data_IF_450042423096
#
_entry.id   IF_450042423096
#
_cell.length_a   1.000
_cell.length_b   1.000
_cell.length_c   1.000
_cell.angle_alpha   90.00
_cell.angle_beta   90.00
_cell.angle_gamma   90.00
#
_symmetry.space_group_name_H-M   'P 1'
#
loop_
_entity.id
_entity.type
_entity.pdbx_description
1 polymer ?
2 non-polymer ?
3 non-polymer ?
4 non-polymer ?
5 water ?
#
# COMPACT_ATOMS: atom_id res chain seq x y z
N UNK A 11 -6.12 -21.99 12.73
CA UNK A 11 -6.67 -22.95 11.78
C UNK A 11 -8.20 -22.83 11.73
N UNK A 12 -8.80 -22.39 12.82
CA UNK A 12 -10.24 -22.16 12.83
C UNK A 12 -10.60 -20.91 12.03
N UNK A 13 -9.75 -19.89 12.07
CA UNK A 13 -9.93 -18.73 11.21
C UNK A 13 -9.70 -19.09 9.75
N UNK A 14 -8.78 -20.01 9.47
CA UNK A 14 -8.56 -20.44 8.09
C UNK A 14 -9.73 -21.27 7.58
N UNK A 15 -10.38 -22.04 8.46
CA UNK A 15 -11.52 -22.84 8.01
C UNK A 15 -12.69 -21.95 7.61
N UNK A 16 -12.92 -20.87 8.34
CA UNK A 16 -14.03 -19.98 8.00
C UNK A 16 -13.72 -19.19 6.72
N UNK A 17 -12.48 -18.74 6.56
CA UNK A 17 -12.14 -17.93 5.39
C UNK A 17 -12.20 -18.76 4.11
N UNK A 18 -11.65 -19.97 4.14
CA UNK A 18 -11.62 -20.81 2.94
C UNK A 18 -13.00 -21.31 2.54
N UNK A 19 -13.94 -21.37 3.48
CA UNK A 19 -15.28 -21.86 3.19
C UNK A 19 -16.24 -20.75 2.79
N UNK A 20 -15.87 -19.49 2.98
CA UNK A 20 -16.78 -18.40 2.69
C UNK A 20 -16.82 -18.12 1.20
N UNK A 21 -17.99 -17.71 0.71
CA UNK A 21 -18.11 -17.24 -0.66
C UNK A 21 -17.65 -15.79 -0.70
N UNK A 22 -16.78 -15.46 -1.65
CA UNK A 22 -16.23 -14.12 -1.72
C UNK A 22 -17.19 -13.22 -2.50
N UNK A 23 -17.72 -12.16 -1.88
CA UNK A 23 -18.62 -11.26 -2.60
C UNK A 23 -17.89 -10.48 -3.68
N UNK A 24 -18.68 -9.90 -4.58
CA UNK A 24 -18.14 -9.19 -5.72
C UNK A 24 -17.41 -7.91 -5.28
N UNK A 25 -16.57 -7.41 -6.18
CA UNK A 25 -15.86 -6.16 -5.91
C UNK A 25 -16.83 -5.01 -5.69
N UNK A 26 -17.90 -4.96 -6.48
CA UNK A 26 -18.90 -3.90 -6.28
C UNK A 26 -19.55 -4.02 -4.91
N UNK A 27 -19.97 -5.23 -4.53
CA UNK A 27 -20.56 -5.44 -3.22
C UNK A 27 -19.62 -5.00 -2.12
N UNK A 28 -18.33 -5.30 -2.26
CA UNK A 28 -17.35 -4.95 -1.24
C UNK A 28 -16.85 -3.52 -1.34
N UNK A 29 -17.25 -2.78 -2.38
CA UNK A 29 -16.92 -1.36 -2.55
C UNK A 29 -15.42 -1.12 -2.66
N UNK A 30 -14.63 -2.14 -3.02
CA UNK A 30 -13.18 -1.96 -3.09
C UNK A 30 -12.74 -1.23 -4.36
N UNK A 31 -13.66 -0.95 -5.28
CA UNK A 31 -13.33 -0.16 -6.47
C UNK A 31 -13.33 1.33 -6.19
N UNK A 32 -13.91 1.77 -5.08
CA UNK A 32 -14.05 3.20 -4.80
C UNK A 32 -12.82 3.73 -4.08
N UNK A 33 -12.32 4.88 -4.55
CA UNK A 33 -11.23 5.57 -3.87
C UNK A 33 -11.62 6.01 -2.47
N UNK A 34 -12.91 6.15 -2.20
CA UNK A 34 -13.39 6.56 -0.88
C UNK A 34 -13.54 5.41 0.08
N UNK A 35 -13.15 4.19 -0.32
CA UNK A 35 -13.30 3.00 0.52
C UNK A 35 -12.77 3.23 1.93
N UNK A 36 -13.47 2.65 2.91
CA UNK A 36 -13.03 2.68 4.30
C UNK A 36 -13.34 1.33 4.94
N UNK A 37 -12.57 1.00 5.98
CA UNK A 37 -12.57 -0.35 6.54
C UNK A 37 -13.06 -0.41 7.99
N UNK A 38 -13.57 0.70 8.52
CA UNK A 38 -13.88 0.74 9.95
C UNK A 38 -14.98 -0.23 10.34
N UNK A 39 -15.87 -0.56 9.42
CA UNK A 39 -17.01 -1.42 9.74
C UNK A 39 -16.76 -2.88 9.43
N UNK A 40 -15.56 -3.24 8.98
CA UNK A 40 -15.28 -4.60 8.54
C UNK A 40 -14.59 -5.41 9.63
N UNK A 41 -14.94 -6.68 9.69
CA UNK A 41 -14.20 -7.63 10.50
C UNK A 41 -12.84 -7.91 9.87
N UNK A 42 -11.96 -8.53 10.66
CA UNK A 42 -10.70 -9.02 10.09
C UNK A 42 -10.96 -10.00 8.95
N UNK A 43 -11.91 -10.92 9.14
CA UNK A 43 -12.23 -11.87 8.10
C UNK A 43 -12.79 -11.18 6.86
N UNK A 44 -13.56 -10.11 7.05
CA UNK A 44 -14.09 -9.39 5.91
C UNK A 44 -12.98 -8.73 5.10
N UNK A 45 -11.94 -8.22 5.78
CA UNK A 45 -10.81 -7.65 5.06
C UNK A 45 -10.06 -8.72 4.27
N UNK A 46 -10.03 -9.95 4.79
CA UNK A 46 -9.39 -11.04 4.04
C UNK A 46 -10.19 -11.40 2.80
N UNK A 47 -11.52 -11.32 2.88
CA UNK A 47 -12.34 -11.67 1.71
C UNK A 47 -12.21 -10.62 0.62
N UNK A 48 -12.11 -9.34 1.01
CA UNK A 48 -11.82 -8.29 0.05
C UNK A 48 -10.46 -8.50 -0.62
N UNK A 49 -9.48 -8.98 0.15
CA UNK A 49 -8.16 -9.22 -0.41
C UNK A 49 -8.17 -10.36 -1.43
N UNK A 50 -8.98 -11.39 -1.17
CA UNK A 50 -9.15 -12.44 -2.18
C UNK A 50 -9.76 -11.85 -3.45
N UNK A 51 -10.75 -10.96 -3.29
CA UNK A 51 -11.41 -10.37 -4.43
C UNK A 51 -10.45 -9.51 -5.26
N UNK A 52 -9.52 -8.82 -4.60
CA UNK A 52 -8.51 -8.05 -5.32
C UNK A 52 -7.66 -8.96 -6.19
N UNK A 53 -7.19 -10.07 -5.63
CA UNK A 53 -6.43 -11.05 -6.41
C UNK A 53 -7.27 -11.61 -7.55
N UNK A 54 -8.55 -11.87 -7.28
CA UNK A 54 -9.40 -12.54 -8.27
C UNK A 54 -9.72 -11.61 -9.44
N UNK A 55 -10.11 -10.36 -9.14
CA UNK A 55 -10.55 -9.45 -10.19
C UNK A 55 -9.40 -8.87 -10.99
N UNK A 56 -8.18 -8.95 -10.49
CA UNK A 56 -6.99 -8.64 -11.28
C UNK A 56 -6.49 -9.85 -12.04
N UNK A 57 -7.25 -10.95 -12.01
CA UNK A 57 -6.95 -12.19 -12.71
C UNK A 57 -5.65 -12.82 -12.25
N UNK A 58 -5.20 -12.47 -11.05
CA UNK A 58 -3.98 -13.06 -10.51
C UNK A 58 -4.18 -14.52 -10.13
N UNK A 59 -5.38 -14.86 -9.65
CA UNK A 59 -5.68 -16.25 -9.33
C UNK A 59 -5.72 -17.09 -10.60
N UNK A 60 -6.28 -16.53 -11.68
CA UNK A 60 -6.41 -17.28 -12.93
C UNK A 60 -5.06 -17.43 -13.62
N UNK A 61 -4.37 -16.31 -13.86
CA UNK A 61 -3.17 -16.33 -14.68
C UNK A 61 -1.99 -17.01 -14.00
N UNK A 62 -2.02 -17.15 -12.68
CA UNK A 62 -0.88 -17.74 -11.97
C UNK A 62 -1.29 -18.96 -11.14
N UNK A 63 -2.49 -19.49 -11.39
CA UNK A 63 -2.92 -20.80 -10.89
C UNK A 63 -2.71 -20.93 -9.38
N UNK A 64 -3.31 -20.00 -8.65
CA UNK A 64 -3.22 -19.96 -7.20
C UNK A 64 -4.25 -20.89 -6.59
N UNK A 65 -3.79 -21.85 -5.80
CA UNK A 65 -4.71 -22.71 -5.05
C UNK A 65 -5.43 -21.87 -4.00
N UNK A 66 -6.74 -22.06 -3.90
CA UNK A 66 -7.56 -21.23 -3.02
C UNK A 66 -7.08 -21.30 -1.57
N UNK A 67 -6.77 -22.51 -1.09
CA UNK A 67 -6.35 -22.69 0.30
C UNK A 67 -5.03 -21.99 0.58
N UNK A 68 -4.12 -21.96 -0.40
CA UNK A 68 -2.81 -21.36 -0.19
C UNK A 68 -2.93 -19.84 -0.12
N UNK A 69 -3.77 -19.26 -0.99
CA UNK A 69 -3.98 -17.82 -0.96
C UNK A 69 -4.57 -17.37 0.37
N UNK A 70 -5.57 -18.10 0.85
CA UNK A 70 -6.18 -17.78 2.14
C UNK A 70 -5.17 -17.88 3.27
N UNK A 71 -4.37 -18.96 3.28
CA UNK A 71 -3.33 -19.12 4.29
C UNK A 71 -2.31 -17.98 4.21
N UNK A 72 -1.93 -17.59 2.99
CA UNK A 72 -0.96 -16.50 2.84
C UNK A 72 -1.54 -15.18 3.34
N UNK A 73 -2.80 -14.90 3.02
CA UNK A 73 -3.42 -13.66 3.46
C UNK A 73 -3.48 -13.60 4.98
N UNK A 74 -3.83 -14.71 5.62
CA UNK A 74 -3.92 -14.73 7.08
C UNK A 74 -2.54 -14.66 7.73
N UNK A 75 -1.51 -15.23 7.08
CA UNK A 75 -0.16 -15.11 7.60
C UNK A 75 0.33 -13.67 7.53
N UNK A 76 0.04 -12.99 6.41
CA UNK A 76 0.39 -11.58 6.28
C UNK A 76 -0.30 -10.75 7.35
N UNK A 77 -1.60 -11.00 7.55
CA UNK A 77 -2.36 -10.25 8.55
C UNK A 77 -1.79 -10.46 9.95
N UNK A 78 -1.43 -11.70 10.29
CA UNK A 78 -0.98 -12.02 11.65
C UNK A 78 0.39 -11.43 11.95
N UNK A 79 1.18 -11.12 10.92
CA UNK A 79 2.52 -10.57 11.12
C UNK A 79 2.52 -9.05 11.17
N UNK A 80 1.35 -8.42 11.14
CA UNK A 80 1.23 -7.04 11.58
C UNK A 80 0.85 -7.03 13.05
N UNK A 81 1.24 -5.96 13.73
CA UNK A 81 1.05 -5.84 15.16
C UNK A 81 -0.10 -4.86 15.43
N UNK A 82 -1.16 -5.35 16.07
CA UNK A 82 -2.32 -4.52 16.33
C UNK A 82 -2.10 -3.53 17.46
N UNK A 83 -1.09 -3.76 18.31
CA UNK A 83 -0.72 -2.78 19.32
C UNK A 83 -0.02 -1.56 18.72
N UNK A 84 0.08 -1.48 17.40
CA UNK A 84 0.59 -0.29 16.71
C UNK A 84 -0.61 0.42 16.09
N UNK A 85 -0.76 1.70 16.43
CA UNK A 85 -2.03 2.38 16.17
C UNK A 85 -2.29 2.57 14.68
N UNK A 86 -1.29 2.97 13.91
CA UNK A 86 -1.50 3.15 12.47
C UNK A 86 -0.81 2.12 11.61
N UNK A 87 0.48 1.85 11.84
CA UNK A 87 1.26 0.98 10.96
C UNK A 87 0.93 -0.48 11.28
N UNK A 88 -0.26 -0.90 10.85
CA UNK A 88 -0.77 -2.23 11.19
C UNK A 88 -1.41 -2.84 9.94
N UNK A 89 -2.12 -3.95 10.16
CA UNK A 89 -2.69 -4.69 9.04
C UNK A 89 -3.70 -3.87 8.26
N UNK A 90 -4.53 -3.10 8.96
CA UNK A 90 -5.54 -2.29 8.28
C UNK A 90 -4.89 -1.24 7.38
N UNK A 91 -3.72 -0.72 7.76
CA UNK A 91 -3.03 0.22 6.88
C UNK A 91 -2.55 -0.48 5.62
N UNK A 92 -2.02 -1.70 5.76
CA UNK A 92 -1.57 -2.45 4.60
C UNK A 92 -2.75 -2.87 3.73
N UNK A 93 -3.85 -3.28 4.37
CA UNK A 93 -5.05 -3.63 3.62
C UNK A 93 -5.57 -2.45 2.81
N UNK A 94 -5.58 -1.26 3.42
CA UNK A 94 -6.05 -0.07 2.72
C UNK A 94 -5.10 0.32 1.59
N UNK A 95 -3.80 0.19 1.81
CA UNK A 95 -2.83 0.47 0.75
C UNK A 95 -3.08 -0.43 -0.46
N UNK A 96 -3.33 -1.72 -0.21
CA UNK A 96 -3.63 -2.64 -1.31
C UNK A 96 -4.93 -2.26 -2.00
N UNK A 97 -5.96 -1.91 -1.21
CA UNK A 97 -7.23 -1.50 -1.80
C UNK A 97 -7.06 -0.29 -2.70
N UNK A 98 -6.24 0.68 -2.28
CA UNK A 98 -5.99 1.83 -3.12
C UNK A 98 -5.27 1.42 -4.40
N UNK A 99 -4.35 0.46 -4.30
CA UNK A 99 -3.68 -0.06 -5.50
C UNK A 99 -4.69 -0.71 -6.44
N UNK A 100 -5.60 -1.52 -5.90
CA UNK A 100 -6.64 -2.14 -6.71
C UNK A 100 -7.53 -1.08 -7.36
N UNK A 101 -7.96 -0.08 -6.57
CA UNK A 101 -8.78 0.99 -7.12
C UNK A 101 -8.03 1.78 -8.18
N UNK A 102 -6.73 2.00 -7.98
CA UNK A 102 -5.94 2.72 -8.97
C UNK A 102 -5.83 1.93 -10.26
N UNK A 103 -5.70 0.61 -10.17
CA UNK A 103 -5.58 -0.19 -11.38
C UNK A 103 -6.92 -0.32 -12.09
N UNK A 104 -8.01 -0.40 -11.34
CA UNK A 104 -9.34 -0.56 -11.93
C UNK A 104 -9.98 0.79 -12.22
N UNK A 105 -10.41 1.49 -11.17
CA UNK A 105 -11.11 2.76 -11.36
C UNK A 105 -10.24 3.78 -12.09
N UNK A 106 -8.94 3.73 -11.88
CA UNK A 106 -8.01 4.59 -12.59
C UNK A 106 -7.48 4.02 -13.88
N UNK A 107 -7.89 2.80 -14.24
CA UNK A 107 -7.56 2.16 -15.51
C UNK A 107 -6.06 2.09 -15.76
N UNK A 108 -5.26 2.17 -14.70
CA UNK A 108 -3.82 2.00 -14.82
C UNK A 108 -3.46 0.57 -15.24
N UNK A 109 -4.37 -0.37 -14.99
CA UNK A 109 -4.12 -1.80 -15.19
C UNK A 109 -3.59 -2.12 -16.59
N UNK A 110 -4.06 -1.41 -17.61
CA UNK A 110 -3.69 -1.72 -18.99
C UNK A 110 -2.29 -1.23 -19.36
N UNK A 111 -1.66 -0.43 -18.51
CA UNK A 111 -0.31 0.06 -18.78
C UNK A 111 0.77 -0.83 -18.17
N UNK A 112 0.39 -1.91 -17.51
CA UNK A 112 1.33 -2.75 -16.78
C UNK A 112 1.14 -4.22 -17.17
N UNK A 113 2.20 -5.00 -16.98
CA UNK A 113 2.13 -6.44 -17.20
C UNK A 113 1.53 -7.14 -15.98
N UNK A 114 1.18 -8.41 -16.18
CA UNK A 114 0.62 -9.20 -15.08
C UNK A 114 1.61 -9.36 -13.95
N UNK A 115 2.89 -9.59 -14.27
CA UNK A 115 3.89 -9.76 -13.23
C UNK A 115 4.06 -8.48 -12.41
N UNK A 116 3.91 -7.32 -13.06
CA UNK A 116 3.99 -6.06 -12.32
C UNK A 116 2.79 -5.86 -11.42
N UNK A 117 1.59 -6.19 -11.92
CA UNK A 117 0.38 -6.09 -11.09
C UNK A 117 0.47 -7.06 -9.93
N UNK A 118 0.89 -8.30 -10.19
CA UNK A 118 1.04 -9.30 -9.13
C UNK A 118 1.96 -8.79 -8.03
N UNK A 119 3.08 -8.19 -8.41
CA UNK A 119 4.04 -7.72 -7.41
C UNK A 119 3.54 -6.51 -6.65
N UNK A 120 2.81 -5.62 -7.33
CA UNK A 120 2.31 -4.42 -6.67
C UNK A 120 1.32 -4.76 -5.58
N UNK A 121 0.38 -5.67 -5.88
CA UNK A 121 -0.59 -6.09 -4.87
C UNK A 121 0.11 -6.74 -3.68
N UNK A 122 1.02 -7.67 -3.96
CA UNK A 122 1.74 -8.34 -2.88
C UNK A 122 2.55 -7.32 -2.08
N UNK A 123 3.23 -6.41 -2.77
CA UNK A 123 4.06 -5.42 -2.08
C UNK A 123 3.19 -4.52 -1.22
N UNK A 124 2.06 -4.05 -1.76
CA UNK A 124 1.16 -3.20 -1.00
C UNK A 124 0.73 -3.88 0.30
N UNK A 125 0.34 -5.16 0.21
CA UNK A 125 -0.12 -5.86 1.40
C UNK A 125 1.01 -6.11 2.38
N UNK A 126 2.26 -6.21 1.90
CA UNK A 126 3.37 -6.65 2.72
C UNK A 126 4.31 -5.52 3.15
N UNK A 127 4.11 -4.30 2.65
CA UNK A 127 5.15 -3.28 2.71
C UNK A 127 5.48 -2.80 4.12
N UNK A 128 4.67 -3.12 5.13
CA UNK A 128 4.92 -2.68 6.49
C UNK A 128 4.97 -3.84 7.48
N UNK A 129 5.17 -5.06 7.00
CA UNK A 129 5.09 -6.24 7.85
C UNK A 129 6.00 -6.10 9.08
N UNK A 130 5.43 -6.39 10.24
CA UNK A 130 6.15 -6.40 11.52
C UNK A 130 6.64 -5.01 11.91
N UNK A 131 5.93 -3.96 11.46
CA UNK A 131 6.21 -2.61 11.92
C UNK A 131 5.93 -2.52 13.43
N UNK A 132 6.87 -1.91 14.15
CA UNK A 132 6.78 -1.83 15.61
C UNK A 132 6.29 -0.49 16.13
N UNK A 133 5.95 0.45 15.24
CA UNK A 133 5.58 1.79 15.67
C UNK A 133 6.74 2.75 15.57
N UNK A 134 6.46 4.01 15.22
CA UNK A 134 7.53 4.95 14.91
C UNK A 134 8.43 5.20 16.12
N UNK A 135 7.91 5.01 17.32
CA UNK A 135 8.66 5.28 18.55
C UNK A 135 9.34 4.04 19.10
N UNK A 136 9.33 2.93 18.37
CA UNK A 136 9.96 1.69 18.83
C UNK A 136 11.06 1.25 17.86
N UNK A 137 11.75 2.21 17.26
CA UNK A 137 12.84 1.92 16.34
C UNK A 137 14.11 1.47 17.05
N UNK A 138 14.06 1.27 18.37
CA UNK A 138 15.24 0.79 19.08
C UNK A 138 15.49 -0.69 18.82
N UNK A 139 14.46 -1.44 18.48
CA UNK A 139 14.60 -2.89 18.25
C UNK A 139 15.38 -3.13 16.96
N UNK A 140 15.07 -2.39 15.91
CA UNK A 140 15.87 -2.48 14.71
C UNK A 140 17.26 -1.87 14.88
N UNK A 141 17.59 -1.34 16.07
CA UNK A 141 18.93 -0.88 16.39
C UNK A 141 19.70 -1.86 17.27
N UNK A 142 19.01 -2.59 18.16
CA UNK A 142 19.63 -3.75 18.80
C UNK A 142 20.12 -4.73 17.76
N UNK A 143 19.26 -5.02 16.79
CA UNK A 143 19.70 -5.63 15.55
C UNK A 143 20.35 -4.56 14.70
N UNK A 144 21.26 -4.99 13.81
CA UNK A 144 22.04 -4.10 12.97
C UNK A 144 22.55 -2.86 13.71
N UNK A 145 23.33 -3.04 14.78
CA UNK A 145 23.79 -1.87 15.55
C UNK A 145 24.78 -1.01 14.80
N UNK A 146 25.40 -1.53 13.74
CA UNK A 146 26.30 -0.74 12.91
C UNK A 146 25.57 -0.11 11.72
N UNK A 147 24.63 -0.84 11.13
CA UNK A 147 23.83 -0.34 10.01
C UNK A 147 22.79 0.68 10.46
N UNK A 148 23.07 1.46 11.50
CA UNK A 148 22.10 2.47 11.93
C UNK A 148 22.44 3.87 11.42
N UNK A 149 23.69 4.11 11.03
CA UNK A 149 24.03 5.37 10.35
C UNK A 149 24.85 5.07 9.08
N UNK A 152 19.45 3.58 5.58
CA UNK A 152 19.70 2.48 4.64
C UNK A 152 18.41 1.81 4.22
N UNK A 153 17.27 2.49 4.41
CA UNK A 153 15.96 1.85 4.36
C UNK A 153 15.94 0.63 5.26
N UNK A 154 16.42 0.84 6.50
CA UNK A 154 16.57 -0.26 7.45
C UNK A 154 15.26 -1.02 7.61
N UNK A 155 14.15 -0.30 7.75
CA UNK A 155 12.87 -0.95 8.04
C UNK A 155 12.27 -1.59 6.80
N UNK A 156 12.36 -0.91 5.66
CA UNK A 156 11.80 -1.44 4.42
C UNK A 156 12.49 -2.73 4.01
N UNK A 157 13.80 -2.84 4.27
CA UNK A 157 14.49 -4.11 4.05
C UNK A 157 13.95 -5.19 4.97
N UNK A 158 13.67 -4.84 6.22
CA UNK A 158 13.09 -5.81 7.15
C UNK A 158 11.68 -6.20 6.73
N UNK A 159 10.91 -5.23 6.19
CA UNK A 159 9.58 -5.54 5.70
C UNK A 159 9.64 -6.54 4.55
N UNK A 160 10.59 -6.36 3.62
CA UNK A 160 10.70 -7.31 2.52
C UNK A 160 11.18 -8.67 3.02
N UNK A 161 12.13 -8.69 3.94
CA UNK A 161 12.53 -9.95 4.56
C UNK A 161 11.33 -10.70 5.10
N UNK A 162 10.46 -9.98 5.82
CA UNK A 162 9.24 -10.58 6.37
C UNK A 162 8.34 -11.10 5.25
N UNK A 163 8.15 -10.28 4.20
CA UNK A 163 7.34 -10.68 3.06
C UNK A 163 7.88 -11.94 2.41
N UNK A 164 9.19 -11.96 2.15
CA UNK A 164 9.81 -13.12 1.52
C UNK A 164 9.68 -14.36 2.39
N UNK A 165 9.84 -14.21 3.70
CA UNK A 165 9.69 -15.35 4.61
C UNK A 165 8.30 -15.96 4.52
N UNK A 166 7.28 -15.10 4.41
CA UNK A 166 5.90 -15.59 4.34
C UNK A 166 5.62 -16.22 2.99
N UNK A 167 6.13 -15.63 1.92
CA UNK A 167 5.95 -16.21 0.59
C UNK A 167 6.55 -17.61 0.50
N UNK A 168 7.56 -17.90 1.31
CA UNK A 168 8.24 -19.19 1.30
C UNK A 168 7.72 -20.16 2.34
N UNK A 169 6.80 -19.74 3.20
CA UNK A 169 6.36 -20.61 4.27
C UNK A 169 5.51 -21.75 3.72
N UNK A 170 5.58 -22.95 4.29
CA UNK A 170 4.80 -24.08 3.78
C UNK A 170 3.30 -23.75 3.75
N UNK A 171 2.63 -24.20 2.68
CA UNK A 171 1.23 -23.92 2.49
C UNK A 171 0.90 -22.48 2.15
N UNK A 172 1.90 -21.60 2.01
CA UNK A 172 1.68 -20.18 1.80
C UNK A 172 2.21 -19.68 0.46
N UNK A 173 2.68 -20.57 -0.40
CA UNK A 173 3.46 -20.17 -1.57
C UNK A 173 2.54 -19.85 -2.75
N UNK A 174 2.06 -18.59 -2.77
CA UNK A 174 1.13 -18.17 -3.82
C UNK A 174 1.81 -17.94 -5.16
N UNK A 175 3.14 -17.98 -5.23
CA UNK A 175 3.87 -17.82 -6.48
C UNK A 175 4.42 -19.13 -7.00
N UNK A 176 4.00 -20.26 -6.43
CA UNK A 176 4.53 -21.56 -6.86
C UNK A 176 4.16 -21.85 -8.32
N UNK A 177 3.05 -21.30 -8.80
CA UNK A 177 2.66 -21.48 -10.19
C UNK A 177 3.48 -20.71 -11.19
N UNK A 178 4.38 -19.84 -10.73
CA UNK A 178 5.23 -19.08 -11.62
C UNK A 178 6.47 -19.88 -11.98
N UNK A 179 6.95 -19.67 -13.19
CA UNK A 179 8.25 -20.22 -13.57
C UNK A 179 9.35 -19.50 -12.78
N UNK A 180 10.54 -20.08 -12.79
CA UNK A 180 11.65 -19.51 -12.01
C UNK A 180 12.00 -18.13 -12.54
N UNK A 181 11.85 -17.91 -13.85
CA UNK A 181 12.11 -16.59 -14.41
C UNK A 181 11.07 -15.58 -13.96
N UNK A 182 9.79 -15.95 -14.05
CA UNK A 182 8.72 -15.07 -13.57
C UNK A 182 8.88 -14.80 -12.07
N UNK A 183 9.34 -15.78 -11.32
CA UNK A 183 9.49 -15.64 -9.87
C UNK A 183 10.59 -14.63 -9.53
N UNK A 184 11.76 -14.78 -10.15
CA UNK A 184 12.85 -13.83 -9.93
C UNK A 184 12.42 -12.42 -10.33
N UNK A 185 11.74 -12.28 -11.47
CA UNK A 185 11.24 -10.98 -11.91
C UNK A 185 10.27 -10.40 -10.89
N UNK A 186 9.30 -11.21 -10.46
CA UNK A 186 8.30 -10.74 -9.51
C UNK A 186 8.93 -10.35 -8.18
N UNK A 187 9.84 -11.19 -7.68
CA UNK A 187 10.53 -10.87 -6.44
C UNK A 187 11.28 -9.55 -6.53
N UNK A 188 11.88 -9.28 -7.69
CA UNK A 188 12.62 -8.03 -7.87
C UNK A 188 11.69 -6.83 -7.83
N UNK A 189 10.54 -6.92 -8.52
CA UNK A 189 9.58 -5.82 -8.50
C UNK A 189 9.01 -5.64 -7.09
N UNK A 190 8.68 -6.74 -6.41
CA UNK A 190 8.20 -6.64 -5.03
C UNK A 190 9.22 -5.91 -4.17
N UNK A 191 10.48 -6.29 -4.29
CA UNK A 191 11.53 -5.70 -3.46
C UNK A 191 11.64 -4.20 -3.71
N UNK A 192 11.71 -3.80 -4.98
CA UNK A 192 11.80 -2.37 -5.31
C UNK A 192 10.57 -1.63 -4.82
N UNK A 193 9.39 -2.25 -4.92
CA UNK A 193 8.15 -1.58 -4.54
C UNK A 193 8.09 -1.36 -3.04
N UNK A 194 8.46 -2.37 -2.25
CA UNK A 194 8.48 -2.21 -0.79
C UNK A 194 9.51 -1.18 -0.38
N UNK A 195 10.69 -1.22 -1.02
CA UNK A 195 11.74 -0.26 -0.69
C UNK A 195 11.32 1.16 -1.06
N UNK A 196 10.44 1.32 -2.05
CA UNK A 196 10.00 2.65 -2.45
C UNK A 196 9.16 3.34 -1.38
N UNK A 197 8.51 2.57 -0.50
CA UNK A 197 7.70 3.16 0.56
C UNK A 197 8.54 3.89 1.60
N UNK A 198 9.86 3.82 1.51
CA UNK A 198 10.73 4.71 2.27
C UNK A 198 10.57 6.12 1.72
N UNK A 199 9.97 7.02 2.53
CA UNK A 199 9.71 8.38 2.08
C UNK A 199 10.97 9.08 1.62
N UNK A 200 12.12 8.73 2.20
CA UNK A 200 13.39 9.31 1.78
C UNK A 200 13.68 8.97 0.32
N UNK A 201 13.43 7.72 -0.08
CA UNK A 201 13.59 7.36 -1.48
C UNK A 201 12.59 8.10 -2.35
N UNK A 202 11.36 8.30 -1.84
CA UNK A 202 10.36 9.06 -2.59
C UNK A 202 10.83 10.48 -2.83
N UNK A 203 11.28 11.17 -1.77
CA UNK A 203 11.73 12.55 -1.91
C UNK A 203 12.97 12.61 -2.80
N UNK A 204 13.81 11.57 -2.75
CA UNK A 204 15.02 11.57 -3.56
C UNK A 204 14.71 11.46 -5.04
N UNK A 205 13.66 10.71 -5.40
CA UNK A 205 13.40 10.37 -6.79
C UNK A 205 12.19 11.08 -7.39
N UNK A 206 11.38 11.78 -6.58
CA UNK A 206 10.17 12.39 -7.12
C UNK A 206 10.48 13.54 -8.08
N UNK A 207 11.62 14.20 -7.89
CA UNK A 207 11.95 15.33 -8.76
C UNK A 207 12.10 14.92 -10.21
N UNK A 208 12.77 13.81 -10.47
CA UNK A 208 12.88 13.31 -11.85
C UNK A 208 11.51 12.95 -12.41
N UNK A 209 10.65 12.37 -11.58
CA UNK A 209 9.29 12.04 -12.00
C UNK A 209 8.54 13.30 -12.44
N UNK A 210 8.58 14.35 -11.63
CA UNK A 210 7.79 15.54 -11.90
C UNK A 210 8.24 16.24 -13.18
N UNK A 211 9.56 16.38 -13.37
CA UNK A 211 10.05 17.07 -14.57
C UNK A 211 9.74 16.28 -15.83
N UNK A 212 9.75 14.96 -15.75
CA UNK A 212 9.34 14.15 -16.90
C UNK A 212 7.89 14.42 -17.27
N UNK A 213 7.02 14.54 -16.27
CA UNK A 213 5.63 14.90 -16.53
C UNK A 213 5.54 16.34 -17.01
N UNK A 214 6.30 17.24 -16.37
CA UNK A 214 6.26 18.65 -16.73
C UNK A 214 6.74 18.87 -18.15
N UNK A 215 7.86 18.26 -18.52
CA UNK A 215 8.39 18.34 -19.88
C UNK A 215 7.61 17.51 -20.89
N UNK A 216 6.56 16.80 -20.46
CA UNK A 216 5.81 15.90 -21.33
C UNK A 216 6.73 14.87 -21.97
N UNK A 217 7.63 14.32 -21.17
CA UNK A 217 8.52 13.26 -21.63
C UNK A 217 8.25 11.92 -20.95
N UNK A 218 7.14 11.80 -20.23
CA UNK A 218 6.90 10.59 -19.46
C UNK A 218 6.62 9.43 -20.40
N UNK A 219 7.45 8.39 -20.30
CA UNK A 219 7.49 7.28 -21.24
C UNK A 219 7.42 5.98 -20.45
N UNK A 220 6.27 5.31 -20.50
CA UNK A 220 6.15 4.05 -19.77
C UNK A 220 6.92 2.93 -20.43
N UNK A 221 7.20 3.03 -21.73
CA UNK A 221 8.01 2.00 -22.39
C UNK A 221 9.47 2.04 -21.97
N UNK A 222 9.94 3.16 -21.43
CA UNK A 222 11.27 3.22 -20.86
C UNK A 222 11.33 2.33 -19.62
N UNK A 223 12.25 1.37 -19.55
CA UNK A 223 12.34 0.55 -18.31
C UNK A 223 12.63 1.37 -17.07
N UNK A 224 13.42 2.43 -17.19
CA UNK A 224 13.71 3.25 -16.01
C UNK A 224 12.48 4.03 -15.56
N UNK A 225 11.71 4.56 -16.51
CA UNK A 225 10.53 5.34 -16.14
C UNK A 225 9.39 4.44 -15.68
N UNK A 226 9.30 3.22 -16.19
CA UNK A 226 8.32 2.27 -15.66
C UNK A 226 8.59 1.96 -14.20
N UNK A 227 9.87 1.71 -13.86
CA UNK A 227 10.22 1.46 -12.46
C UNK A 227 9.98 2.69 -11.61
N UNK A 228 10.31 3.87 -12.12
CA UNK A 228 10.05 5.11 -11.38
C UNK A 228 8.55 5.28 -11.13
N UNK A 229 7.73 4.99 -12.12
CA UNK A 229 6.29 5.11 -11.94
C UNK A 229 5.77 4.12 -10.88
N UNK A 230 6.30 2.90 -10.89
CA UNK A 230 5.89 1.90 -9.89
C UNK A 230 6.20 2.39 -8.48
N UNK A 231 7.34 3.08 -8.30
CA UNK A 231 7.68 3.60 -6.99
C UNK A 231 6.72 4.70 -6.57
N UNK A 232 6.43 5.65 -7.47
CA UNK A 232 5.50 6.72 -7.15
C UNK A 232 4.12 6.18 -6.82
N UNK A 233 3.68 5.16 -7.55
CA UNK A 233 2.37 4.57 -7.30
C UNK A 233 2.31 3.93 -5.92
N UNK A 234 3.40 3.27 -5.50
CA UNK A 234 3.45 2.69 -4.16
C UNK A 234 3.32 3.78 -3.10
N UNK A 235 4.05 4.88 -3.26
CA UNK A 235 3.92 6.00 -2.34
C UNK A 235 2.51 6.56 -2.34
N UNK A 236 1.87 6.63 -3.51
CA UNK A 236 0.56 7.24 -3.63
C UNK A 236 -0.49 6.49 -2.82
N UNK A 237 -0.41 5.15 -2.83
CA UNK A 237 -1.36 4.31 -2.10
C UNK A 237 -0.99 4.17 -0.63
N UNK A 238 0.31 4.12 -0.35
CA UNK A 238 0.79 4.16 1.03
C UNK A 238 0.18 5.33 1.80
N UNK A 239 0.17 6.51 1.18
CA UNK A 239 -0.30 7.73 1.81
C UNK A 239 -1.74 8.06 1.47
N UNK A 240 -2.51 7.11 0.93
CA UNK A 240 -3.82 7.42 0.38
C UNK A 240 -4.85 7.79 1.43
N UNK A 241 -4.57 7.53 2.72
CA UNK A 241 -5.48 7.95 3.78
C UNK A 241 -5.71 9.45 3.75
N UNK A 242 -4.71 10.21 3.28
CA UNK A 242 -4.83 11.66 3.18
C UNK A 242 -5.81 12.11 2.11
N UNK A 243 -6.33 11.19 1.29
CA UNK A 243 -7.28 11.52 0.24
C UNK A 243 -8.71 11.16 0.59
N UNK A 244 -8.94 10.51 1.72
CA UNK A 244 -10.24 9.94 2.02
C UNK A 244 -11.25 11.04 2.38
N UNK A 245 -12.55 10.72 2.35
CA UNK A 245 -13.55 11.70 2.81
C UNK A 245 -13.26 12.17 4.23
N UNK A 246 -13.64 13.41 4.49
CA UNK A 246 -13.31 14.09 5.76
C UNK A 246 -13.55 13.25 7.01
N UNK A 247 -14.69 12.58 7.20
CA UNK A 247 -14.85 11.75 8.41
C UNK A 247 -13.83 10.62 8.50
N UNK A 248 -13.47 10.00 7.38
CA UNK A 248 -12.45 8.95 7.42
C UNK A 248 -11.09 9.54 7.78
N UNK A 249 -10.74 10.66 7.15
CA UNK A 249 -9.41 11.24 7.34
C UNK A 249 -9.23 11.73 8.77
N UNK A 250 -10.28 12.24 9.39
CA UNK A 250 -10.20 12.63 10.80
C UNK A 250 -9.83 11.44 11.68
N UNK A 251 -10.44 10.28 11.41
CA UNK A 251 -10.14 9.09 12.20
C UNK A 251 -8.70 8.62 11.98
N UNK A 252 -8.23 8.66 10.74
CA UNK A 252 -6.86 8.21 10.45
C UNK A 252 -5.85 9.12 11.14
N UNK A 253 -6.06 10.45 11.05
CA UNK A 253 -5.18 11.38 11.75
C UNK A 253 -5.15 11.10 13.24
N UNK A 254 -6.27 10.67 13.80
CA UNK A 254 -6.30 10.24 15.20
C UNK A 254 -5.37 9.06 15.43
N UNK A 255 -5.36 8.09 14.51
CA UNK A 255 -4.50 6.92 14.67
C UNK A 255 -3.03 7.29 14.49
N UNK A 256 -2.74 8.16 13.51
CA UNK A 256 -1.37 8.61 13.32
C UNK A 256 -0.86 9.35 14.55
N UNK A 257 -1.72 10.18 15.15
CA UNK A 257 -1.31 10.93 16.34
C UNK A 257 -1.10 10.01 17.53
N UNK A 258 -1.92 8.97 17.67
CA UNK A 258 -1.77 8.04 18.78
C UNK A 258 -0.43 7.31 18.70
N UNK A 259 -0.12 6.75 17.53
CA UNK A 259 1.17 6.08 17.37
C UNK A 259 2.33 7.03 17.60
N UNK A 260 2.20 8.28 17.16
CA UNK A 260 3.32 9.21 17.21
C UNK A 260 3.52 9.75 18.63
N UNK A 261 2.45 10.26 19.25
CA UNK A 261 2.55 10.93 20.53
C UNK A 261 2.42 9.98 21.71
N UNK A 262 1.46 9.07 21.67
CA UNK A 262 1.12 8.24 22.81
C UNK A 262 1.74 6.85 22.73
N UNK A 263 2.61 6.61 21.74
CA UNK A 263 3.28 5.32 21.54
C UNK A 263 2.28 4.17 21.63
N UNK A 264 1.29 4.24 20.75
CA UNK A 264 0.25 3.23 20.70
C UNK A 264 0.14 2.53 19.36
N UNK A 285 -4.51 22.45 19.70
CA UNK A 285 -4.02 21.21 19.10
C UNK A 285 -3.15 21.46 17.89
N UNK A 286 -2.10 20.66 17.78
CA UNK A 286 -1.07 20.80 16.76
C UNK A 286 -1.36 20.00 15.50
N UNK A 287 -2.34 19.11 15.52
CA UNK A 287 -2.54 18.19 14.40
C UNK A 287 -2.98 18.89 13.12
N UNK A 288 -3.91 19.86 13.13
CA UNK A 288 -4.32 20.47 11.85
C UNK A 288 -3.17 21.05 11.03
N UNK A 289 -2.33 21.90 11.64
CA UNK A 289 -1.21 22.48 10.90
C UNK A 289 -0.21 21.40 10.47
N UNK A 290 -0.06 20.34 11.27
CA UNK A 290 0.82 19.25 10.86
C UNK A 290 0.29 18.56 9.62
N UNK A 291 -1.03 18.39 9.53
CA UNK A 291 -1.62 17.74 8.36
C UNK A 291 -1.48 18.61 7.13
N UNK A 292 -1.65 19.93 7.27
CA UNK A 292 -1.52 20.83 6.13
C UNK A 292 -0.08 20.81 5.61
N UNK A 293 0.90 20.88 6.51
CA UNK A 293 2.29 20.81 6.07
C UNK A 293 2.63 19.51 5.39
N UNK A 294 2.10 18.40 5.91
CA UNK A 294 2.32 17.09 5.30
C UNK A 294 1.70 17.03 3.91
N UNK A 295 0.51 17.60 3.75
CA UNK A 295 -0.13 17.64 2.43
C UNK A 295 0.68 18.47 1.46
N UNK A 296 1.16 19.64 1.91
CA UNK A 296 1.93 20.51 1.04
C UNK A 296 3.27 19.88 0.65
N UNK A 297 4.03 19.45 1.65
CA UNK A 297 5.40 19.01 1.39
C UNK A 297 5.43 17.70 0.61
N UNK A 298 4.51 16.79 0.89
CA UNK A 298 4.62 15.39 0.48
C UNK A 298 3.57 15.02 -0.56
N UNK A 299 2.30 15.31 -0.29
CA UNK A 299 1.21 14.61 -0.97
C UNK A 299 0.70 15.32 -2.22
N UNK A 300 0.47 16.64 -2.14
CA UNK A 300 -0.27 17.32 -3.20
C UNK A 300 0.41 17.18 -4.55
N UNK A 301 1.73 17.36 -4.62
CA UNK A 301 2.41 17.29 -5.90
C UNK A 301 2.39 15.88 -6.48
N UNK A 302 2.44 14.86 -5.62
CA UNK A 302 2.41 13.48 -6.11
C UNK A 302 1.07 13.16 -6.77
N UNK A 303 -0.03 13.49 -6.09
CA UNK A 303 -1.34 13.22 -6.66
C UNK A 303 -1.61 14.11 -7.87
N UNK A 304 -1.01 15.30 -7.90
CA UNK A 304 -1.09 16.13 -9.10
C UNK A 304 -0.39 15.45 -10.27
N UNK A 305 0.82 14.94 -10.04
CA UNK A 305 1.56 14.25 -11.09
C UNK A 305 0.82 13.01 -11.56
N UNK A 306 0.25 12.24 -10.63
CA UNK A 306 -0.45 11.01 -10.99
C UNK A 306 -1.66 11.30 -11.87
N UNK A 307 -2.32 12.44 -11.67
CA UNK A 307 -3.46 12.77 -12.51
C UNK A 307 -3.04 13.15 -13.92
N UNK A 308 -1.83 13.73 -14.07
CA UNK A 308 -1.32 13.96 -15.41
C UNK A 308 -1.00 12.64 -16.12
N UNK A 309 -0.64 11.61 -15.36
CA UNK A 309 -0.41 10.29 -15.95
C UNK A 309 -1.75 9.66 -16.37
N UNK A 310 -2.76 9.79 -15.53
CA UNK A 310 -4.09 9.26 -15.81
C UNK A 310 -5.11 10.13 -15.11
N UNK A 311 -5.99 10.76 -15.90
CA UNK A 311 -7.00 11.65 -15.31
C UNK A 311 -7.98 10.89 -14.43
N UNK A 312 -8.08 9.57 -14.57
CA UNK A 312 -9.01 8.79 -13.78
C UNK A 312 -8.55 8.61 -12.33
N UNK A 313 -7.33 9.00 -11.99
CA UNK A 313 -6.88 9.03 -10.61
C UNK A 313 -7.11 10.39 -9.97
N UNK A 314 -7.86 11.26 -10.63
CA UNK A 314 -8.19 12.57 -10.07
C UNK A 314 -8.89 12.52 -8.71
N UNK A 315 -9.78 11.56 -8.42
CA UNK A 315 -10.39 11.54 -7.08
C UNK A 315 -9.40 11.57 -5.93
N UNK A 316 -8.21 11.01 -6.10
CA UNK A 316 -7.20 11.07 -5.05
C UNK A 316 -6.73 12.50 -4.84
N UNK A 317 -6.44 13.22 -5.94
CA UNK A 317 -6.06 14.63 -5.81
C UNK A 317 -7.21 15.46 -5.26
N UNK A 318 -8.43 15.22 -5.76
CA UNK A 318 -9.59 15.96 -5.28
C UNK A 318 -9.82 15.73 -3.80
N UNK A 319 -9.76 14.47 -3.37
CA UNK A 319 -9.93 14.17 -1.96
C UNK A 319 -8.84 14.79 -1.10
N UNK A 320 -7.62 14.83 -1.62
CA UNK A 320 -6.52 15.45 -0.88
C UNK A 320 -6.71 16.95 -0.75
N UNK A 321 -7.16 17.61 -1.83
CA UNK A 321 -7.40 19.04 -1.78
C UNK A 321 -8.50 19.39 -0.79
N UNK A 322 -9.56 18.58 -0.74
CA UNK A 322 -10.64 18.84 0.19
C UNK A 322 -10.17 18.69 1.63
N UNK A 323 -9.33 17.70 1.91
CA UNK A 323 -8.83 17.50 3.26
C UNK A 323 -7.92 18.65 3.69
N UNK A 324 -7.09 19.16 2.78
CA UNK A 324 -6.27 20.32 3.12
C UNK A 324 -7.14 21.50 3.51
N UNK A 325 -8.23 21.73 2.78
CA UNK A 325 -9.14 22.81 3.12
C UNK A 325 -9.73 22.63 4.52
N UNK A 326 -10.11 21.41 4.88
CA UNK A 326 -10.70 21.19 6.19
C UNK A 326 -9.67 21.40 7.30
N UNK A 327 -8.50 20.76 7.18
CA UNK A 327 -7.46 20.92 8.20
C UNK A 327 -7.03 22.37 8.34
N UNK A 328 -6.94 23.09 7.22
CA UNK A 328 -6.48 24.48 7.26
C UNK A 328 -7.50 25.37 7.97
N UNK A 329 -8.79 25.11 7.79
CA UNK A 329 -9.82 25.86 8.50
C UNK A 329 -9.72 25.62 10.00
N UNK A 330 -9.49 24.37 10.41
CA UNK A 330 -9.27 24.07 11.82
C UNK A 330 -7.99 24.71 12.33
N UNK A 331 -6.92 24.64 11.53
CA UNK A 331 -5.63 25.20 11.95
C UNK A 331 -5.76 26.67 12.28
N UNK A 332 -6.55 27.41 11.51
CA UNK A 332 -6.81 28.81 11.81
C UNK A 332 -7.74 29.00 13.01
N UNK A 333 -8.04 27.92 13.73
CA UNK A 333 -8.92 27.96 14.90
C UNK A 333 -10.30 28.50 14.55
#
# INVERSE_FOLDING_TARGET
>A
SYHASAAEEETRELQSLAAAVVPSAQTLKITDFSFSDFELSDLETALCTIRMFTDLNLVQNFQMKHEVLCRWILSVKKNYRKNVAYHNWRHAFNTAQCMFAALKAGKIQNKLTDLEILALLIAALSHDLDHRGVNNSYIQRSEHPLAQLYCHSIMEHHHFDQCLMILNSPGNQILSGLSIEEYKTTLKIIKQAILATDLALYIKRRGEFFELIRKNQFNLEDPHQKELFLAMLMTACDLSAITKPWPIQQRIAELVATEFFDQGDRERKELNIEPTDLMNREKKNKIPSMQVGFIDAICLQLYEALTHVSEDCFPLLDGCRKNRQKWQALAEQ
#
